data_IF_858624241257
#
_entry.id   IF_858624241257
#
_cell.length_a   1.000
_cell.length_b   1.000
_cell.length_c   1.000
_cell.angle_alpha   90.00
_cell.angle_beta   90.00
_cell.angle_gamma   90.00
#
_symmetry.space_group_name_H-M   'P 1'
#
loop_
_entity.id
_entity.type
_entity.pdbx_description
1 polymer ?
#
# COMPACT_ATOMS: atom_id res chain seq x y z
N UNK A 1 -8.98 -16.18 -25.87
CA UNK A 1 -9.07 -16.62 -24.30
C UNK A 1 -10.03 -15.41 -23.67
N UNK A 2 -10.76 -15.84 -23.04
CA UNK A 2 -12.05 -15.53 -22.28
C UNK A 2 -11.28 -14.44 -21.05
N UNK A 3 -10.89 -13.24 -21.28
CA UNK A 3 -10.98 -12.53 -20.10
C UNK A 3 -12.44 -12.14 -19.68
N UNK A 4 -12.40 -13.23 -18.45
CA UNK A 4 -13.73 -13.39 -17.47
C UNK A 4 -13.50 -12.26 -15.92
N UNK A 5 -14.50 -11.11 -16.57
CA UNK A 5 -14.51 -9.63 -15.72
C UNK A 5 -14.95 -10.40 -14.13
N UNK A 6 -14.71 -10.00 -13.24
CA UNK A 6 -15.27 -10.38 -12.36
C UNK A 6 -16.77 -9.75 -11.91
N UNK A 7 -17.72 -10.52 -12.06
CA UNK A 7 -18.97 -10.31 -11.58
C UNK A 7 -18.85 -9.10 -10.35
N UNK A 8 -20.19 -8.31 -10.04
CA UNK A 8 -19.70 -6.51 -9.01
C UNK A 8 -20.19 -7.85 -7.90
N UNK A 9 -21.06 -8.26 -7.57
CA UNK A 9 -21.14 -9.69 -6.44
C UNK A 9 -20.07 -10.27 -6.25
N UNK A 10 -19.64 -10.79 -7.12
CA UNK A 10 -18.28 -11.92 -6.76
C UNK A 10 -17.18 -11.11 -6.26
N UNK A 11 -17.05 -9.97 -6.37
CA UNK A 11 -15.53 -8.91 -6.39
C UNK A 11 -15.81 -8.79 -5.08
N UNK A 12 -17.48 -8.17 -4.80
CA UNK A 12 -17.72 -7.31 -3.28
C UNK A 12 -17.61 -8.22 -2.35
N UNK A 13 -18.09 -9.92 -2.71
CA UNK A 13 -17.91 -10.78 -1.76
C UNK A 13 -16.33 -11.29 -1.29
N UNK A 14 -15.88 -11.05 -2.33
CA UNK A 14 -13.94 -11.48 -2.39
C UNK A 14 -13.24 -10.51 -1.57
N UNK A 15 -13.51 -9.21 -1.77
CA UNK A 15 -13.23 -7.71 -1.05
C UNK A 15 -13.54 -8.18 0.68
N UNK A 16 -14.53 -8.38 0.98
CA UNK A 16 -15.31 -8.49 1.88
C UNK A 16 -14.53 -9.43 2.77
N UNK A 17 -14.50 -10.64 1.83
CA UNK A 17 -13.43 -11.96 2.93
C UNK A 17 -11.83 -11.28 2.76
N UNK A 18 -11.51 -10.28 2.71
CA UNK A 18 -10.00 -9.81 2.68
C UNK A 18 -9.98 -9.09 3.89
N UNK A 19 -11.21 -8.60 4.42
CA UNK A 19 -11.40 -8.00 5.42
C UNK A 19 -11.79 -8.50 6.50
N UNK A 20 -12.24 -10.07 6.51
CA UNK A 20 -11.84 -11.03 7.37
C UNK A 20 -10.73 -11.52 7.29
N UNK A 21 -9.85 -11.64 6.45
CA UNK A 21 -8.72 -12.51 6.25
C UNK A 21 -7.49 -11.18 7.66
N UNK A 22 -7.50 -9.98 7.18
CA UNK A 22 -6.89 -8.77 7.44
C UNK A 22 -7.08 -8.98 9.02
N UNK A 23 -8.14 -9.27 9.73
CA UNK A 23 -8.30 -8.88 10.91
C UNK A 23 -7.61 -10.32 11.73
N UNK A 24 -8.17 -11.60 10.78
CA UNK A 24 -7.25 -12.87 11.24
C UNK A 24 -5.71 -12.79 11.71
N UNK A 25 -4.68 -12.12 10.44
CA UNK A 25 -3.93 -11.96 10.83
C UNK A 25 -3.23 -10.69 11.49
N UNK A 26 -3.63 -9.90 11.75
CA UNK A 26 -3.13 -8.55 12.07
C UNK A 26 -3.64 -8.77 13.99
N UNK A 27 -4.71 -9.50 13.95
CA UNK A 27 -5.89 -9.02 15.45
C UNK A 27 -5.96 -10.82 15.43
N UNK A 28 -5.15 -11.50 15.67
CA UNK A 28 -5.98 -12.96 15.62
C UNK A 28 -6.60 -13.60 17.16
N UNK A 29 -6.14 -12.64 18.04
CA UNK A 29 -6.38 -13.12 19.83
C UNK A 29 -7.94 -12.16 20.22
N UNK A 30 -8.46 -11.54 18.88
CA UNK A 30 -9.28 -9.95 19.59
C UNK A 30 -10.89 -10.83 19.25
N UNK A 31 -11.79 -10.89 20.03
CA UNK A 31 -13.62 -11.37 19.95
C UNK A 31 -14.06 -10.09 18.90
N UNK A 32 -14.97 -10.96 18.28
CA UNK A 32 -15.44 -10.13 16.99
C UNK A 32 -16.40 -9.21 17.64
N UNK A 33 -16.87 -9.03 18.94
CA UNK A 33 -17.51 -8.14 19.84
C UNK A 33 -16.82 -6.62 20.27
N UNK A 34 -15.63 -7.10 20.02
CA UNK A 34 -14.98 -5.80 21.02
C UNK A 34 -14.69 -4.38 19.74
N UNK A 35 -15.52 -3.75 19.28
CA UNK A 35 -15.92 -2.39 18.16
C UNK A 35 -15.23 -1.49 19.02
N UNK A 36 -15.00 -1.54 20.30
CA UNK A 36 -14.58 -0.14 21.32
C UNK A 36 -13.56 0.22 21.04
N UNK A 37 -12.28 -0.97 21.22
CA UNK A 37 -10.60 -0.48 21.09
C UNK A 37 -9.80 -0.58 19.48
N UNK A 38 -10.77 -1.14 18.82
CA UNK A 38 -10.33 -1.52 17.61
C UNK A 38 -10.86 -0.45 16.41
N UNK A 39 -10.68 0.82 16.49
CA UNK A 39 -10.31 1.62 15.43
C UNK A 39 -8.96 1.58 14.82
N UNK A 40 -8.47 0.58 15.26
CA UNK A 40 -7.06 0.16 14.59
C UNK A 40 -7.25 0.57 13.08
N UNK A 41 -6.71 1.25 12.20
CA UNK A 41 -6.95 2.08 11.15
C UNK A 41 -6.48 0.23 10.27
N UNK A 42 -7.61 -0.17 9.70
CA UNK A 42 -7.61 -1.59 8.84
C UNK A 42 -6.83 -0.64 7.59
N UNK A 43 -5.62 -1.67 6.74
CA UNK A 43 -5.31 -1.55 5.23
C UNK A 43 -6.63 -1.77 4.61
N UNK A 44 -7.72 -2.23 5.03
CA UNK A 44 -9.02 -2.55 4.14
C UNK A 44 -9.98 -1.26 3.86
N UNK A 45 -9.67 -0.29 5.07
CA UNK A 45 -10.45 0.87 5.01
C UNK A 45 -9.69 1.60 4.27
N UNK A 46 -8.71 1.61 4.05
CA UNK A 46 -7.85 2.48 3.46
C UNK A 46 -7.79 2.41 1.69
N UNK A 47 -7.45 0.63 1.24
CA UNK A 47 -7.58 -0.03 0.36
C UNK A 47 -8.90 0.40 -0.81
N UNK A 48 -10.04 -0.42 0.35
CA UNK A 48 -11.58 -0.33 -0.47
C UNK A 48 -12.45 0.52 0.06
N UNK A 49 -13.05 1.40 -0.81
CA UNK A 49 -14.60 1.77 -0.96
C UNK A 49 -15.46 0.97 -1.73
N UNK A 50 -16.19 0.52 -1.29
CA UNK A 50 -17.79 -0.82 -1.62
C UNK A 50 -18.85 0.13 -1.70
N UNK A 51 -18.34 1.12 -1.21
CA UNK A 51 -20.26 2.11 -1.34
C UNK A 51 -20.50 2.80 -2.78
N UNK A 52 -21.77 2.74 -2.92
CA UNK A 52 -22.43 2.74 -3.61
C UNK A 52 -22.05 4.71 -4.14
N UNK A 53 -21.68 5.42 -3.59
CA UNK A 53 -21.16 6.91 -3.38
C UNK A 53 -19.79 6.70 -3.07
N UNK A 54 -18.88 6.97 -3.75
CA UNK A 54 -17.07 7.02 -3.12
C UNK A 54 -17.72 8.26 -2.15
N UNK A 55 -16.74 7.70 -1.05
CA UNK A 55 -16.49 8.47 0.10
C UNK A 55 -15.17 9.24 -0.11
N UNK A 56 -14.23 9.09 -1.11
CA UNK A 56 -13.02 9.68 -1.45
C UNK A 56 -11.76 9.21 -0.22
N UNK A 57 -12.19 8.47 0.27
CA UNK A 57 -10.78 7.69 1.43
C UNK A 57 -10.10 6.73 0.97
N UNK A 58 -10.96 5.71 0.19
CA UNK A 58 -9.98 4.72 -0.27
C UNK A 58 -9.38 4.53 -1.85
N UNK A 59 -8.61 4.04 -1.74
CA UNK A 59 -7.10 3.70 -2.84
C UNK A 59 -8.38 3.41 -3.94
N UNK A 60 -9.14 2.27 -3.78
CA UNK A 60 -9.68 1.37 -4.87
C UNK A 60 -11.47 1.55 -4.51
N UNK A 61 -12.22 2.16 -5.89
CA UNK A 61 -13.62 2.40 -5.68
C UNK A 61 -14.19 1.07 -6.17
N UNK A 62 -15.30 0.59 -6.04
CA UNK A 62 -16.11 -0.38 -6.27
C UNK A 62 -16.14 -0.52 -8.31
N UNK A 63 -16.23 0.60 -8.59
CA UNK A 63 -16.42 1.05 -9.63
C UNK A 63 -14.98 0.76 -10.23
N UNK A 64 -13.83 1.32 -10.13
CA UNK A 64 -12.80 0.81 -10.36
C UNK A 64 -12.11 -0.21 -10.45
N UNK A 65 -12.52 -1.19 -9.18
CA UNK A 65 -12.43 -2.26 -9.41
C UNK A 65 -13.19 -3.29 -10.88
N UNK A 66 -14.70 -3.08 -10.67
CA UNK A 66 -15.15 -3.67 -11.39
C UNK A 66 -14.66 -3.24 -13.02
N UNK A 67 -14.14 -2.19 -13.36
CA UNK A 67 -13.57 -1.91 -14.81
C UNK A 67 -12.01 -2.22 -14.76
N UNK A 68 -11.80 -3.12 -14.05
CA UNK A 68 -10.07 -3.83 -13.60
C UNK A 68 -10.63 -4.98 -14.41
N UNK A 69 -9.42 -5.73 -15.43
CA UNK A 69 -9.26 -6.75 -15.20
C UNK A 69 -8.86 -7.98 -14.51
N UNK A 70 -9.22 -9.38 -14.39
CA UNK A 70 -8.54 -10.13 -13.76
C UNK A 70 -7.58 -10.02 -13.05
N UNK A 71 -6.19 -9.88 -13.61
CA UNK A 71 -5.07 -9.35 -13.39
C UNK A 71 -4.26 -8.30 -13.11
N UNK A 72 -5.05 -7.29 -12.88
CA UNK A 72 -5.51 -5.74 -12.45
C UNK A 72 -6.37 -6.06 -10.93
N UNK A 73 -7.20 -6.88 -10.94
CA UNK A 73 -7.52 -6.45 -9.44
C UNK A 73 -6.73 -7.94 -8.31
N UNK A 74 -5.57 -9.24 -8.92
CA UNK A 74 -4.58 -9.86 -8.55
C UNK A 74 -3.71 -8.70 -7.96
N UNK A 75 -3.35 -7.83 -9.00
CA UNK A 75 -2.37 -6.69 -9.03
C UNK A 75 -2.77 -5.75 -7.42
N UNK A 76 -3.76 -5.35 -7.24
CA UNK A 76 -4.61 -4.82 -6.08
C UNK A 76 -4.59 -5.43 -4.66
N UNK A 77 -5.20 -6.89 -5.46
CA UNK A 77 -5.15 -7.24 -3.82
C UNK A 77 -3.64 -7.76 -3.69
N UNK A 78 -2.68 -8.14 -4.24
CA UNK A 78 -1.09 -8.61 -4.02
C UNK A 78 -0.63 -7.11 -3.02
N UNK A 79 -0.88 -6.32 -3.78
CA UNK A 79 -0.50 -4.59 -3.05
C UNK A 79 -1.05 -4.82 -1.44
N UNK A 80 -2.57 -4.79 -1.58
CA UNK A 80 -3.19 -4.50 -0.11
C UNK A 80 -2.53 -5.75 1.11
N UNK A 81 -2.05 -7.25 0.15
CA UNK A 81 -1.42 -7.75 1.48
C UNK A 81 -0.36 -7.67 1.97
N UNK A 82 0.51 -6.95 1.00
CA UNK A 82 2.17 -6.28 0.93
C UNK A 82 1.87 -5.55 2.18
N UNK A 83 0.75 -4.51 1.90
CA UNK A 83 0.59 -3.31 2.65
C UNK A 83 0.17 -3.87 4.37
N UNK A 84 -0.47 -4.83 4.20
CA UNK A 84 -0.99 -5.86 5.79
C UNK A 84 -0.09 -6.69 6.13
N UNK A 85 0.94 -6.78 5.70
CA UNK A 85 2.14 -7.52 6.11
C UNK A 85 2.72 -6.61 6.69
N UNK A 86 3.05 -5.60 5.96
CA UNK A 86 4.16 -4.68 6.56
C UNK A 86 4.07 -3.93 7.70
N UNK A 87 2.51 -3.61 7.83
CA UNK A 87 1.87 -3.22 9.10
C UNK A 87 2.16 -4.24 10.21
N UNK A 88 1.50 -5.96 9.55
CA UNK A 88 1.78 -7.09 11.25
C UNK A 88 2.95 -6.69 11.20
N UNK A 89 4.02 -6.68 10.49
CA UNK A 89 5.79 -6.76 10.79
C UNK A 89 6.54 -5.87 11.68
N UNK A 90 6.01 -4.44 11.24
CA UNK A 90 6.08 -3.38 11.94
C UNK A 90 5.36 -3.43 13.24
N UNK A 91 4.32 -3.47 13.28
CA UNK A 91 3.38 -3.84 14.20
C UNK A 91 4.14 -4.84 15.34
N UNK A 92 4.59 -5.87 15.22
CA UNK A 92 4.98 -6.88 15.58
C UNK A 92 6.33 -6.74 16.46
N UNK A 93 7.41 -5.76 15.97
CA UNK A 93 8.54 -5.57 15.57
C UNK A 93 9.47 -6.19 14.87
N UNK A 94 9.30 -6.97 13.68
CA UNK A 94 9.69 -8.49 13.39
C UNK A 94 10.09 -7.09 11.94
N UNK A 95 10.79 -6.11 12.14
CA UNK A 95 11.30 -5.48 10.53
C UNK A 95 12.53 -5.99 10.67
N UNK A 96 12.84 -7.00 9.81
CA UNK A 96 13.38 -7.42 8.51
C UNK A 96 14.72 -6.52 7.97
N UNK A 97 15.97 -6.44 8.29
CA UNK A 97 16.60 -5.47 7.10
C UNK A 97 16.63 -5.24 5.70
N UNK A 98 15.40 -5.64 5.36
CA UNK A 98 14.84 -5.31 4.01
C UNK A 98 13.34 -5.10 3.49
N UNK A 99 12.70 -4.75 4.36
CA UNK A 99 11.04 -4.03 4.38
C UNK A 99 10.80 -2.84 4.33
N UNK A 100 10.90 -2.55 3.30
CA UNK A 100 10.89 -1.07 3.26
C UNK A 100 8.70 -0.39 3.23
N UNK A 101 9.00 1.08 3.74
CA UNK A 101 7.58 1.62 3.39
C UNK A 101 7.09 1.20 2.32
N UNK A 102 5.94 0.68 1.74
CA UNK A 102 5.46 0.84 0.41
C UNK A 102 5.12 2.26 -0.46
N UNK A 103 3.92 2.95 0.80
CA UNK A 103 3.96 4.11 -0.03
C UNK A 103 4.92 4.92 -1.02
N UNK A 104 6.07 4.80 0.70
CA UNK A 104 7.20 5.85 0.16
C UNK A 104 7.53 5.34 -0.94
N UNK A 105 7.74 3.63 -1.16
CA UNK A 105 8.11 2.86 -2.70
C UNK A 105 7.10 3.17 -3.89
N UNK A 106 6.30 3.45 -3.64
CA UNK A 106 5.31 3.78 -5.03
C UNK A 106 5.39 5.21 -4.82
N UNK A 107 5.62 5.90 -4.06
CA UNK A 107 5.94 7.28 -4.45
C UNK A 107 6.76 8.22 -5.20
N UNK A 108 8.42 6.95 -5.03
CA UNK A 108 9.65 6.97 -5.63
C UNK A 108 9.12 6.24 -7.09
N UNK A 109 8.26 5.94 -7.58
CA UNK A 109 8.01 5.09 -8.71
C UNK A 109 8.39 3.34 -8.68
N UNK A 110 8.71 3.05 -7.55
CA UNK A 110 9.26 1.80 -7.33
C UNK A 110 7.86 0.73 -7.02
N UNK A 111 8.71 -0.50 -7.57
CA UNK A 111 7.51 -1.85 -6.99
C UNK A 111 7.63 -1.74 -5.31
N UNK A 112 6.78 -2.74 -4.96
CA UNK A 112 6.70 -2.57 -3.68
C UNK A 112 7.78 -3.52 -2.86
N UNK A 113 8.01 -4.64 -3.67
CA UNK A 113 8.95 -5.91 -3.26
C UNK A 113 10.76 -4.77 -4.05
N UNK A 114 10.74 -3.84 -4.23
CA UNK A 114 11.80 -2.95 -4.42
C UNK A 114 13.08 -3.42 -3.56
N UNK A 115 14.42 -3.49 -3.81
CA UNK A 115 15.08 -3.87 -2.80
C UNK A 115 16.17 -2.13 -2.59
N UNK A 116 17.44 -2.58 -1.84
CA UNK A 116 17.96 -1.02 -1.72
C UNK A 116 18.49 -0.32 -2.49
N UNK A 117 19.17 -1.72 -3.86
CA UNK A 117 20.06 -0.85 -4.65
C UNK A 117 18.89 -0.06 -5.81
N UNK A 118 17.77 -0.76 -5.95
CA UNK A 118 16.61 -0.48 -6.85
C UNK A 118 16.42 0.82 -6.36
N UNK A 119 16.01 1.07 -4.91
CA UNK A 119 15.88 2.36 -3.97
C UNK A 119 16.90 3.60 -4.43
N UNK A 120 18.17 3.38 -3.65
CA UNK A 120 19.46 4.04 -4.38
C UNK A 120 19.32 4.39 -5.54
N UNK A 121 19.25 3.30 -6.77
CA UNK A 121 19.47 3.56 -7.98
C UNK A 121 18.28 5.10 -8.12
N UNK A 122 17.25 4.87 -8.11
CA UNK A 122 15.82 5.64 -8.27
C UNK A 122 16.18 6.94 -7.49
N UNK A 123 16.59 7.36 -6.39
CA UNK A 123 16.44 8.17 -5.90
C UNK A 123 17.65 9.20 -6.28
N UNK A 124 18.87 8.34 -7.13
CA UNK A 124 19.69 9.13 -7.44
C UNK A 124 19.46 9.89 -8.89
N UNK A 125 18.59 8.88 -9.83
CA UNK A 125 18.03 9.12 -10.98
C UNK A 125 16.96 10.82 -10.83
N UNK A 126 16.14 10.64 -9.81
CA UNK A 126 15.10 11.51 -9.66
C UNK A 126 15.97 12.94 -8.92
N UNK A 127 17.31 12.28 -8.19
CA UNK A 127 17.63 13.93 -7.42
C UNK A 127 18.14 14.79 -8.67
N UNK A 128 19.44 13.78 -9.64
CA UNK A 128 19.34 14.99 -10.71
C UNK A 128 18.73 15.64 -11.60
N UNK A 129 17.24 14.67 -11.76
CA UNK A 129 16.30 15.13 -12.20
C UNK A 129 15.47 16.81 -11.53
N UNK A 130 15.69 16.43 -10.13
CA UNK A 130 15.16 17.58 -8.98
C UNK A 130 15.69 18.75 -8.80
N UNK A 131 17.18 18.34 -9.07
CA UNK A 131 18.11 19.50 -8.65
C UNK A 131 17.71 20.84 -8.50
N UNK A 132 17.61 21.95 -7.73
CA UNK A 132 17.42 23.24 -8.25
C UNK A 132 19.01 24.07 -9.13
N UNK A 133 19.78 23.24 -8.90
CA UNK A 133 21.28 23.93 -9.77
C UNK A 133 20.91 23.17 -11.00
N UNK A 134 20.07 22.41 -11.62
CA UNK A 134 19.88 21.82 -12.94
C UNK A 134 18.52 22.22 -13.63
N UNK A 135 18.32 23.31 -13.11
CA UNK A 135 16.80 24.25 -13.05
C UNK A 135 15.52 23.06 -12.65
N UNK A 136 15.73 22.12 -11.84
CA UNK A 136 15.07 21.35 -11.36
C UNK A 136 13.90 21.73 -10.16
N UNK A 137 12.60 21.32 -9.29
CA UNK A 137 11.80 21.70 -9.08
C UNK A 137 12.53 21.47 -7.15
N UNK A 138 12.95 22.63 -6.37
CA UNK A 138 13.35 22.58 -5.01
C UNK A 138 12.32 22.14 -4.01
N UNK A 139 10.99 21.93 -4.23
CA UNK A 139 10.14 21.59 -3.12
C UNK A 139 10.03 19.80 -3.89
N UNK A 140 9.95 19.20 -5.13
CA UNK A 140 10.23 17.86 -5.24
C UNK A 140 11.60 17.31 -4.83
N UNK A 141 12.57 18.23 -5.00
CA UNK A 141 13.83 17.84 -4.34
C UNK A 141 13.91 17.11 -3.16
N UNK A 142 12.85 18.60 -2.38
CA UNK A 142 13.19 18.57 -0.64
C UNK A 142 11.91 17.22 -0.22
N UNK A 143 11.02 16.80 -1.07
CA UNK A 143 10.11 15.38 -0.71
C UNK A 143 10.72 14.45 -1.00
N UNK A 144 11.81 14.63 -2.22
CA UNK A 144 12.67 12.97 -2.63
C UNK A 144 13.30 13.08 -1.19
N UNK A 145 14.23 13.76 -0.58
CA UNK A 145 14.97 13.58 0.41
C UNK A 145 14.14 13.19 1.70
N UNK A 146 13.35 13.59 1.91
CA UNK A 146 12.35 13.06 3.18
C UNK A 146 11.53 11.84 3.00
N UNK A 147 10.86 11.39 2.06
CA UNK A 147 10.79 9.88 1.30
C UNK A 147 12.23 9.36 1.74
N UNK A 148 13.10 9.21 1.19
CA UNK A 148 14.54 8.57 1.08
C UNK A 148 14.95 8.47 2.51
N UNK A 149 14.63 9.88 3.59
CA UNK A 149 15.35 9.47 5.00
C UNK A 149 14.29 8.42 5.87
N UNK A 150 12.81 8.80 5.94
CA UNK A 150 11.78 7.52 5.96
C UNK A 150 12.71 6.16 5.93
N UNK A 151 12.76 5.76 4.64
CA UNK A 151 12.94 4.56 4.21
C UNK A 151 15.01 4.06 4.66
N UNK A 152 15.61 5.42 4.74
CA UNK A 152 17.13 4.79 5.61
C UNK A 152 16.46 5.07 6.74
N UNK A 153 15.78 5.28 7.60
CA UNK A 153 16.17 5.58 9.02
C UNK A 153 15.00 4.36 10.37
N UNK A 154 14.20 3.73 8.91
CA UNK A 154 13.53 2.48 9.37
C UNK A 154 14.82 1.16 9.56
N UNK A 155 16.15 1.96 9.08
CA UNK A 155 17.16 0.45 9.41
C UNK A 155 18.11 1.11 10.35
N UNK A 156 17.84 2.40 10.91
CA UNK A 156 18.51 2.69 12.29
C UNK A 156 18.12 2.70 13.71
N UNK A 157 17.21 2.11 14.27
CA UNK A 157 16.70 2.12 15.27
C UNK A 157 15.85 0.46 15.89
#
# INVERSE_FOLDING_TARGET
MSDRYYSCEELKTKIRSLKKLERKIRFPDLPDTDSSKTARCLVWDEFFDLNKEYKGKAKYSLSSLTAMTREGIREVIDEYFFHVYYRYYKENGIIGVQLYDPDILSRLGLPIDADSKAIKKKFRELAKKYHPDTGGDSKKFIELMEAYKKLTDNFMT
#
